data_IF_061770121387
#
_entry.id   IF_061770121387
#
_cell.length_a   1.000
_cell.length_b   1.000
_cell.length_c   1.000
_cell.angle_alpha   90.00
_cell.angle_beta   90.00
_cell.angle_gamma   90.00
#
_symmetry.space_group_name_H-M   'P 1'
#
loop_
_entity.id
_entity.type
_entity.pdbx_description
1 polymer ?
#
# COMPACT_ATOMS: atom_id res chain seq x y z
N UNK A 1 -9.80 -0.72 -30.07
CA UNK A 1 -8.74 -1.18 -30.99
C UNK A 1 -7.81 -2.21 -29.60
N UNK A 2 -7.35 -3.23 -30.40
CA UNK A 2 -6.13 -4.13 -29.66
C UNK A 2 -5.91 -3.96 -28.62
N UNK A 3 -6.10 -4.65 -27.50
CA UNK A 3 -5.42 -5.11 -26.64
C UNK A 3 -4.42 -6.09 -26.96
N UNK A 4 -3.29 -5.55 -27.36
CA UNK A 4 -2.15 -6.48 -27.19
C UNK A 4 -1.74 -6.90 -25.80
N UNK A 5 -2.23 -8.32 -25.82
CA UNK A 5 -1.90 -9.02 -24.63
C UNK A 5 -0.60 -9.98 -24.82
N UNK A 6 0.32 -9.53 -24.67
CA UNK A 6 1.96 -9.90 -24.67
C UNK A 6 2.49 -9.95 -23.27
N UNK A 7 1.83 -11.05 -22.22
CA UNK A 7 2.31 -10.62 -20.87
C UNK A 7 1.46 -10.21 -19.89
N UNK A 8 0.86 -10.83 -19.75
CA UNK A 8 -0.19 -10.93 -18.31
C UNK A 8 0.69 -10.52 -17.17
N UNK A 9 0.12 -10.11 -15.87
CA UNK A 9 1.37 -9.84 -15.17
C UNK A 9 1.76 -11.13 -14.60
N UNK A 10 3.01 -10.77 -14.34
CA UNK A 10 3.84 -12.37 -13.83
C UNK A 10 3.71 -12.56 -12.27
N UNK A 11 3.02 -11.95 -12.01
CA UNK A 11 2.70 -11.66 -9.96
C UNK A 11 1.28 -11.52 -9.75
N UNK A 12 0.52 -12.36 -8.89
CA UNK A 12 -1.09 -11.11 -7.82
C UNK A 12 -0.80 -9.96 -7.77
N UNK A 13 0.55 -9.87 -7.22
CA UNK A 13 0.68 -8.31 -6.62
C UNK A 13 2.23 -8.40 -6.66
N UNK A 14 2.59 -7.34 -6.62
CA UNK A 14 4.32 -6.46 -6.99
C UNK A 14 5.02 -6.54 -5.73
N UNK A 15 4.52 -5.84 -4.33
CA UNK A 15 4.69 -5.39 -3.53
C UNK A 15 3.74 -6.06 -1.80
N UNK A 16 4.26 -6.22 -0.96
CA UNK A 16 3.47 -6.02 0.23
C UNK A 16 4.47 -5.51 1.19
N UNK A 17 4.25 -4.44 1.91
CA UNK A 17 4.74 -3.72 3.00
C UNK A 17 3.98 -3.27 4.27
N UNK A 18 4.18 -3.37 5.56
CA UNK A 18 3.51 -2.19 6.17
C UNK A 18 4.66 -1.11 6.65
N UNK A 19 3.84 0.17 6.28
CA UNK A 19 4.78 1.23 6.63
C UNK A 19 3.98 2.14 8.16
N UNK A 20 5.04 2.69 9.03
CA UNK A 20 5.20 3.27 10.07
C UNK A 20 4.63 4.73 9.70
N UNK A 21 3.43 5.45 10.13
CA UNK A 21 3.48 6.52 10.26
C UNK A 21 4.55 8.02 10.39
N UNK A 22 4.92 7.91 9.46
CA UNK A 22 6.12 9.28 9.68
C UNK A 22 6.05 10.22 10.47
N UNK A 23 6.83 10.84 11.43
CA UNK A 23 6.14 11.61 12.40
C UNK A 23 6.35 13.38 12.00
N UNK A 24 6.66 13.82 10.66
CA UNK A 24 6.59 14.92 9.97
C UNK A 24 6.29 14.75 8.67
N UNK A 25 5.82 15.96 7.84
CA UNK A 25 6.15 15.94 6.88
C UNK A 25 7.26 15.87 5.90
N UNK A 26 8.33 16.30 6.67
CA UNK A 26 9.75 15.77 6.15
C UNK A 26 9.95 14.35 5.97
N UNK A 27 9.62 13.37 7.29
CA UNK A 27 10.49 12.51 7.34
C UNK A 27 9.76 11.43 6.13
N UNK A 28 10.00 10.23 5.51
CA UNK A 28 9.39 9.64 4.86
C UNK A 28 9.18 8.22 5.89
N UNK A 29 7.63 7.10 5.42
CA UNK A 29 7.37 6.49 6.23
C UNK A 29 8.44 5.26 6.36
N UNK A 30 8.79 4.63 7.51
CA UNK A 30 9.47 3.76 7.81
C UNK A 30 9.06 2.40 7.43
N UNK A 31 9.52 1.34 6.40
CA UNK A 31 8.88 -0.01 6.13
C UNK A 31 9.41 -0.87 7.33
N UNK A 32 8.33 -1.46 8.26
CA UNK A 32 8.28 -2.66 9.43
C UNK A 32 8.32 -3.91 8.35
N UNK A 33 8.10 -4.30 7.85
CA UNK A 33 7.97 -5.63 6.89
C UNK A 33 7.59 -5.21 5.45
N UNK A 34 8.26 -6.50 5.07
CA UNK A 34 8.01 -6.40 3.18
C UNK A 34 8.01 -8.02 2.40
N UNK A 35 7.48 -8.17 1.77
CA UNK A 35 7.25 -8.84 0.47
C UNK A 35 7.10 -8.80 -0.31
N UNK A 36 8.29 -9.46 -1.84
CA UNK A 36 8.94 -10.39 -1.26
C UNK A 36 10.11 -9.53 -0.59
N UNK A 37 11.07 -10.28 -0.15
CA UNK A 37 12.31 -9.45 0.82
C UNK A 37 13.20 -8.30 0.05
N UNK A 38 12.86 -9.29 -1.67
CA UNK A 38 14.13 -8.42 -2.15
C UNK A 38 13.35 -8.06 -3.08
N UNK A 39 12.35 -7.25 -2.53
CA UNK A 39 11.82 -6.65 -3.87
C UNK A 39 12.86 -4.75 -3.57
N UNK A 40 12.74 -4.62 -5.69
CA UNK A 40 14.05 -3.90 -5.93
C UNK A 40 13.33 -2.50 -6.98
N UNK A 41 12.34 -2.04 -6.86
CA UNK A 41 11.92 -1.29 -7.58
C UNK A 41 12.12 0.07 -6.47
N UNK A 42 13.11 0.90 -6.77
CA UNK A 42 13.49 2.23 -5.56
C UNK A 42 13.01 3.08 -5.92
N UNK A 43 12.24 3.64 -6.96
CA UNK A 43 10.78 4.86 -7.20
C UNK A 43 10.00 4.31 -6.34
N UNK A 44 9.54 3.03 -6.64
CA UNK A 44 8.23 2.74 -5.54
C UNK A 44 9.07 2.50 -4.00
N UNK A 45 10.11 1.84 -3.66
CA UNK A 45 9.83 1.81 -1.99
C UNK A 45 10.44 3.27 -1.60
N UNK A 46 10.49 4.33 -2.56
CA UNK A 46 10.93 5.57 -1.88
C UNK A 46 9.33 6.72 -2.01
N UNK A 47 8.52 6.28 -3.34
CA UNK A 47 7.04 6.88 -3.21
C UNK A 47 5.86 6.59 -2.62
N UNK A 48 5.73 5.00 -2.99
CA UNK A 48 4.69 4.25 -2.45
C UNK A 48 3.91 4.30 -1.02
N UNK A 49 4.93 4.37 -0.48
CA UNK A 49 4.46 4.57 1.11
C UNK A 49 4.32 5.73 1.77
N UNK A 50 4.70 6.78 1.03
CA UNK A 50 3.83 8.42 1.14
C UNK A 50 2.81 8.12 1.10
N UNK A 51 2.11 7.37 0.16
CA UNK A 51 0.62 7.43 -0.54
C UNK A 51 -0.15 7.12 0.38
N UNK A 52 0.37 5.72 1.14
CA UNK A 52 -0.21 5.75 2.46
C UNK A 52 -0.82 6.26 3.95
N UNK A 53 -0.33 7.75 3.45
CA UNK A 53 -1.23 8.28 4.47
C UNK A 53 -1.51 9.80 4.08
N UNK A 54 -2.49 9.39 3.14
CA UNK A 54 -3.00 10.67 2.09
C UNK A 54 -3.70 11.79 3.01
N UNK A 55 -3.22 12.43 4.00
CA UNK A 55 -3.44 13.37 4.82
C UNK A 55 -1.94 14.25 5.57
N UNK A 56 -2.84 15.51 6.27
CA UNK A 56 -1.64 15.97 6.87
C UNK A 56 -1.26 15.32 8.11
N UNK A 57 -0.76 14.83 7.92
CA UNK A 57 -0.07 13.89 9.87
C UNK A 57 0.06 15.15 10.53
N UNK A 58 0.53 15.79 11.01
CA UNK A 58 0.65 17.13 11.67
C UNK A 58 -0.81 18.06 12.39
N UNK A 59 -1.76 18.09 11.38
CA UNK A 59 -2.88 18.73 11.74
C UNK A 59 -4.19 17.41 12.04
N UNK A 60 -4.05 16.50 11.26
CA UNK A 60 -5.42 16.16 11.33
C UNK A 60 -5.44 15.19 12.03
N UNK A 61 -6.14 14.85 13.12
CA UNK A 61 -6.38 13.55 14.63
C UNK A 61 -6.31 12.36 13.54
N UNK A 62 -5.88 11.31 13.93
CA UNK A 62 -5.73 10.25 13.63
C UNK A 62 -7.42 9.28 13.58
N UNK A 63 -7.66 8.90 13.05
CA UNK A 63 -9.04 8.61 12.78
C UNK A 63 -9.03 7.50 13.61
N UNK A 64 -10.29 6.96 14.54
CA UNK A 64 -10.48 5.90 15.78
C UNK A 64 -10.50 4.55 14.55
N UNK A 65 -10.79 5.04 14.21
CA UNK A 65 -11.77 3.42 12.54
C UNK A 65 -10.54 2.84 11.92
N UNK A 66 -10.32 1.86 11.69
CA UNK A 66 -9.80 0.84 10.66
C UNK A 66 -10.19 1.57 9.15
N UNK A 67 -9.12 1.99 8.33
CA UNK A 67 -9.69 2.77 7.04
C UNK A 67 -9.28 1.65 5.68
N UNK A 68 -9.92 1.26 4.85
CA UNK A 68 -9.88 1.02 3.78
C UNK A 68 -9.63 2.19 2.51
N UNK A 69 -8.54 2.32 1.69
CA UNK A 69 -8.73 3.01 0.60
C UNK A 69 -7.53 2.42 -0.32
N UNK A 70 -7.96 3.26 -1.63
CA UNK A 70 -6.58 2.63 -2.89
C UNK A 70 -6.47 3.86 -3.38
N UNK A 71 -5.40 3.75 -4.08
CA UNK A 71 -4.64 4.67 -4.42
C UNK A 71 -4.47 4.18 -6.16
N UNK A 72 -4.05 5.33 -6.65
CA UNK A 72 -3.69 4.45 -8.07
C UNK A 72 -2.15 5.23 -9.03
N UNK A 73 -1.33 4.27 -8.97
CA UNK A 73 -0.06 5.19 -9.57
C UNK A 73 -0.17 4.46 -11.57
N UNK A 74 -0.31 5.87 -12.25
CA UNK A 74 -0.71 5.83 -13.39
C UNK A 74 0.56 6.16 -13.98
N UNK A 75 1.61 5.32 -15.18
CA UNK A 75 2.80 5.66 -15.98
C UNK A 75 2.35 6.44 -17.28
N UNK A 76 3.43 6.74 -17.85
CA UNK A 76 3.07 7.76 -19.10
C UNK A 76 2.60 6.58 -20.27
N UNK A 77 2.92 5.66 -20.24
CA UNK A 77 2.04 4.63 -21.31
C UNK A 77 0.60 4.45 -20.89
N UNK A 78 -0.11 5.15 -19.44
CA UNK A 78 -1.78 4.56 -19.30
C UNK A 78 -1.55 3.95 -18.44
N UNK A 79 -0.39 3.13 -18.01
CA UNK A 79 -0.82 1.45 -17.30
C UNK A 79 -0.92 2.05 -15.64
N UNK A 80 -1.87 1.36 -15.58
CA UNK A 80 -2.16 1.56 -13.17
C UNK A 80 -1.58 0.47 -12.53
N UNK A 81 -0.97 1.11 -11.77
CA UNK A 81 -0.65 0.34 -10.46
C UNK A 81 -1.80 0.53 -9.37
N UNK A 82 -2.33 -0.14 -8.65
CA UNK A 82 -3.01 -0.03 -7.50
C UNK A 82 -2.40 -0.13 -6.15
N UNK A 83 -2.45 0.99 -5.79
CA UNK A 83 -2.01 0.82 -4.06
C UNK A 83 -3.22 0.19 -3.02
N UNK A 84 -3.52 -0.86 -2.87
CA UNK A 84 -4.52 -1.34 -1.63
C UNK A 84 -4.21 -0.60 -0.06
N UNK A 85 -4.84 -0.46 0.79
CA UNK A 85 -4.28 0.01 2.04
C UNK A 85 -5.49 -0.62 2.64
N UNK A 86 -4.57 -0.67 4.22
CA UNK A 86 -5.05 -0.61 5.28
C UNK A 86 -4.62 0.17 6.38
N UNK A 87 -5.26 1.19 6.73
CA UNK A 87 -4.62 2.42 7.68
C UNK A 87 -5.18 1.64 9.28
N UNK A 88 -4.37 1.48 10.04
CA UNK A 88 -4.87 0.61 11.63
C UNK A 88 -5.28 2.23 11.80
N UNK A 89 -6.71 1.67 13.02
CA UNK A 89 -6.97 2.60 13.75
C UNK A 89 -5.74 3.71 14.77
N UNK A 90 -5.64 4.83 15.04
CA UNK A 90 -5.19 5.90 15.32
C UNK A 90 -3.40 6.45 14.42
N UNK A 91 -3.85 5.71 13.31
CA UNK A 91 -3.19 5.74 11.63
C UNK A 91 -1.50 5.77 12.43
N UNK A 92 -1.50 4.56 13.35
CA UNK A 92 -0.27 4.59 13.32
C UNK A 92 0.53 3.19 12.36
N UNK A 93 0.42 2.46 11.67
CA UNK A 93 0.85 1.71 10.24
C UNK A 93 -0.27 1.87 10.07
N UNK A 94 0.23 1.40 8.40
CA UNK A 94 -0.76 0.93 6.76
C UNK A 94 -0.17 -0.09 6.28
N UNK A 95 -1.27 -1.14 5.89
CA UNK A 95 -0.73 -2.25 5.23
C UNK A 95 -1.49 -1.52 3.88
N UNK A 96 0.29 -2.28 2.91
CA UNK A 96 -0.08 -1.77 1.37
C UNK A 96 0.22 -3.19 0.80
N UNK A 97 -0.74 -3.30 -0.60
CA UNK A 97 -0.19 -4.45 -1.65
C UNK A 97 -0.14 -3.52 -2.61
N UNK A 98 0.87 -3.41 -3.16
CA UNK A 98 0.85 -2.57 -4.57
C UNK A 98 0.32 -3.99 -5.39
N UNK A 99 -0.41 -3.82 -6.56
CA UNK A 99 -0.98 -4.75 -7.99
C UNK A 99 -1.15 -3.91 -8.93
N UNK A 100 -1.15 -4.60 -10.29
CA UNK A 100 -1.59 -4.11 -11.30
C UNK A 100 -3.00 -4.59 -11.43
N UNK A 101 -3.90 -5.15 -10.44
CA UNK A 101 -4.92 -6.48 -10.79
C UNK A 101 -5.80 -5.82 -10.00
N UNK A 102 -6.73 -5.43 -10.38
CA UNK A 102 -8.10 -4.41 -9.96
C UNK A 102 -8.77 -5.32 -8.93
N UNK A 103 -8.16 -5.95 -8.10
CA UNK A 103 -8.83 -6.80 -6.85
C UNK A 103 -9.30 -6.36 -5.82
N UNK A 104 -9.98 -5.29 -5.73
CA UNK A 104 -10.24 -4.17 -4.43
C UNK A 104 -10.95 -5.13 -3.55
N UNK A 105 -11.45 -5.86 -3.59
CA UNK A 105 -12.36 -6.85 -2.29
C UNK A 105 -11.48 -8.22 -1.77
N UNK A 106 -10.66 -8.68 -3.07
CA UNK A 106 -9.74 -9.76 -2.66
C UNK A 106 -8.80 -9.12 -2.00
N UNK A 107 -8.30 -7.91 -2.16
CA UNK A 107 -6.92 -7.67 -1.39
C UNK A 107 -7.51 -6.69 0.03
N UNK A 108 -8.39 -5.84 -0.11
CA UNK A 108 -9.13 -5.41 1.00
C UNK A 108 -9.42 -6.97 2.18
N UNK A 109 -9.94 -8.14 1.93
CA UNK A 109 -10.04 -9.31 2.76
C UNK A 109 -8.59 -9.96 3.18
N UNK A 110 -7.81 -9.76 2.31
CA UNK A 110 -6.63 -10.39 2.39
C UNK A 110 -5.66 -9.08 3.70
N UNK A 111 -5.65 -8.31 3.55
CA UNK A 111 -4.97 -6.89 4.21
C UNK A 111 -5.71 -7.09 5.41
N UNK A 112 -7.09 -7.27 5.81
CA UNK A 112 -7.58 -7.58 6.89
C UNK A 112 -7.36 -8.85 7.65
N UNK A 113 -7.26 -9.92 7.33
CA UNK A 113 -6.72 -11.04 7.40
C UNK A 113 -5.14 -11.22 8.21
N UNK A 114 -4.59 -10.46 7.15
CA UNK A 114 -2.98 -9.61 7.60
C UNK A 114 -3.05 -9.23 9.01
N UNK A 115 -3.47 -7.90 8.79
CA UNK A 115 -3.89 -7.25 9.84
C UNK A 115 -4.31 -7.51 11.33
N UNK A 116 -5.26 -8.57 11.07
CA UNK A 116 -5.65 -9.64 12.42
C UNK A 116 -4.84 -10.17 12.36
N UNK A 117 -4.06 -11.15 11.76
CA UNK A 117 -3.29 -11.92 12.34
C UNK A 117 -1.58 -11.03 13.34
N UNK A 118 -1.50 -10.10 12.54
CA UNK A 118 -0.32 -9.00 12.94
C UNK A 118 -0.99 -8.35 14.75
N UNK A 119 -2.26 -8.84 14.67
CA UNK A 119 -2.52 -8.00 15.95
C UNK A 119 -2.27 -9.06 17.17
N UNK A 120 -2.83 -10.31 16.56
CA UNK A 120 -2.67 -11.27 17.07
C UNK A 120 -1.22 -11.92 17.98
N UNK A 121 0.06 -11.52 17.38
CA UNK A 121 1.20 -11.40 17.60
C UNK A 121 2.09 -9.98 18.34
N UNK A 122 1.02 -9.19 18.95
CA UNK A 122 1.48 -8.70 20.09
C UNK A 122 0.64 -8.68 21.21
#
# INVERSE_FOLDING_TARGET
MGSSAEGGPSAVFDWFFEAACPASLQEDPLILRQFPPDFRDQEAMQMVPKFCFPFDVEREPPSPAVQHFTFALTDLAGNRRFGFCRLRAGAQSCLCVLSQLPWFEVFYKLLNTVGDLLAQDQ
#
